data_IF_640750812201
#
_entry.id   IF_640750812201
#
_cell.length_a   1.000
_cell.length_b   1.000
_cell.length_c   1.000
_cell.angle_alpha   90.00
_cell.angle_beta   90.00
_cell.angle_gamma   90.00
#
_symmetry.space_group_name_H-M   'P 1'
#
loop_
_entity.id
_entity.type
_entity.pdbx_description
1 polymer ?
#
# COMPACT_ATOMS: atom_id res chain seq x y z
N UNK A 1 -17.77 48.67 -0.72
CA UNK A 1 -17.16 47.63 -1.63
C UNK A 1 -16.36 46.67 -0.89
N UNK A 2 -16.90 45.38 -0.82
CA UNK A 2 -16.46 44.12 -0.41
C UNK A 2 -15.62 43.56 -0.70
N UNK A 3 -14.41 43.40 -0.98
CA UNK A 3 -13.58 42.47 -1.53
C UNK A 3 -13.56 41.11 -1.15
N UNK A 4 -13.92 40.35 -1.65
CA UNK A 4 -13.50 38.81 -1.25
C UNK A 4 -12.39 38.78 -1.64
N UNK A 5 -12.30 37.85 -0.58
CA UNK A 5 -10.74 37.00 -0.68
C UNK A 5 -10.87 35.86 -1.93
N UNK A 6 -9.91 35.52 -2.44
CA UNK A 6 -9.90 34.56 -3.56
C UNK A 6 -10.40 33.08 -2.87
N UNK A 7 -10.66 32.35 -3.37
CA UNK A 7 -11.08 30.71 -3.01
C UNK A 7 -9.84 30.17 -3.26
N UNK A 8 -9.67 29.55 -1.88
CA UNK A 8 -8.03 28.53 -2.11
C UNK A 8 -8.30 27.41 -3.18
N UNK A 9 -7.35 27.29 -4.46
CA UNK A 9 -6.82 26.26 -5.40
C UNK A 9 -6.69 25.53 -5.54
N UNK A 10 -7.40 24.63 -5.58
CA UNK A 10 -7.12 22.82 -5.18
C UNK A 10 -6.17 22.47 -6.19
N UNK A 11 -5.34 21.63 -6.02
CA UNK A 11 -4.14 21.22 -7.28
C UNK A 11 -4.39 19.84 -7.06
N UNK A 12 -4.51 18.85 -8.24
CA UNK A 12 -4.57 17.84 -8.51
C UNK A 12 -2.89 17.10 -8.89
N UNK A 13 -2.55 16.07 -7.84
CA UNK A 13 -0.88 15.97 -8.32
C UNK A 13 -1.24 14.40 -7.88
N UNK A 14 -0.44 13.41 -8.61
CA UNK A 14 -0.58 12.24 -9.35
C UNK A 14 0.61 11.90 -9.59
N UNK A 15 1.47 10.49 -9.36
CA UNK A 15 2.31 10.40 -9.63
C UNK A 15 2.05 9.50 -10.72
N UNK A 16 3.03 9.41 -11.67
CA UNK A 16 2.91 8.00 -12.66
C UNK A 16 3.58 6.69 -13.01
N UNK A 17 2.96 6.02 -13.03
CA UNK A 17 3.44 4.69 -12.84
C UNK A 17 4.84 4.40 -11.74
N UNK A 18 3.35 4.72 -10.46
CA UNK A 18 4.83 4.62 -9.01
C UNK A 18 5.15 3.23 -9.21
N UNK A 19 4.39 2.24 -9.61
CA UNK A 19 4.72 0.87 -8.96
C UNK A 19 4.56 -0.20 -11.15
N UNK A 20 5.43 -0.41 -11.11
CA UNK A 20 5.48 -1.51 -12.27
C UNK A 20 4.43 -2.28 -12.30
N UNK A 21 3.59 -2.71 -13.12
CA UNK A 21 2.35 -4.19 -13.33
C UNK A 21 3.49 -5.04 -14.06
N UNK A 22 3.25 -5.70 -13.43
CA UNK A 22 3.56 -7.21 -13.36
C UNK A 22 3.54 -8.19 -12.51
N UNK A 23 3.46 -9.81 -12.94
CA UNK A 23 3.30 -10.89 -12.54
C UNK A 23 3.59 -11.25 -11.00
N UNK A 24 5.07 -10.63 -11.10
CA UNK A 24 5.80 -11.28 -10.35
C UNK A 24 5.74 -11.11 -8.54
N UNK A 25 4.92 -10.32 -8.20
CA UNK A 25 4.79 -10.52 -6.58
C UNK A 25 3.29 -11.77 -6.58
N UNK A 26 2.65 -11.65 -7.49
CA UNK A 26 1.57 -13.01 -7.26
C UNK A 26 2.55 -14.10 -7.00
N UNK A 27 3.67 -14.95 -7.52
CA UNK A 27 4.34 -15.53 -7.71
C UNK A 27 4.83 -16.17 -6.20
N UNK A 28 4.99 -14.68 -5.05
CA UNK A 28 4.97 -14.44 -3.95
C UNK A 28 4.37 -14.14 -2.83
N UNK A 29 3.30 -15.70 -2.08
CA UNK A 29 2.24 -15.23 -1.44
C UNK A 29 3.03 -14.60 0.08
N UNK A 30 2.58 -13.15 0.60
CA UNK A 30 3.06 -12.17 1.46
C UNK A 30 3.90 -11.73 1.59
N UNK A 31 4.69 -11.09 0.10
CA UNK A 31 5.29 -10.39 -0.49
C UNK A 31 5.04 -8.97 0.48
N UNK A 32 3.82 -8.80 0.83
CA UNK A 32 3.71 -7.39 1.57
C UNK A 32 4.14 -7.60 2.94
N UNK A 33 4.43 -8.29 3.72
CA UNK A 33 4.82 -8.57 4.58
C UNK A 33 6.25 -9.10 4.98
N UNK A 34 7.65 -8.42 5.76
CA UNK A 34 8.65 -9.11 5.25
C UNK A 34 8.82 -10.73 6.40
N UNK A 35 8.16 -10.35 7.23
CA UNK A 35 7.82 -11.83 7.90
C UNK A 35 7.18 -13.02 7.30
N UNK A 36 6.33 -12.64 6.56
CA UNK A 36 5.94 -14.06 5.63
C UNK A 36 6.36 -14.22 4.00
N UNK A 37 7.54 -12.99 3.93
CA UNK A 37 7.69 -13.28 2.33
C UNK A 37 9.18 -14.34 2.64
N UNK A 38 9.44 -14.60 3.74
CA UNK A 38 10.66 -15.95 3.90
C UNK A 38 9.35 -17.85 3.52
N UNK A 39 8.69 -17.65 3.11
CA UNK A 39 7.77 -18.82 2.22
C UNK A 39 7.15 -19.55 4.11
N UNK A 40 6.26 -20.77 3.99
CA UNK A 40 5.37 -21.18 4.67
C UNK A 40 6.36 -22.62 5.60
N UNK A 41 6.79 -22.12 6.60
CA UNK A 41 7.59 -22.49 7.84
C UNK A 41 6.74 -23.27 8.50
N UNK A 42 5.19 -23.02 9.00
CA UNK A 42 4.32 -23.35 9.85
C UNK A 42 3.07 -23.49 8.92
N UNK A 43 2.07 -24.25 9.40
CA UNK A 43 0.80 -23.65 8.85
C UNK A 43 0.05 -22.60 9.36
N UNK A 44 0.32 -21.48 10.76
CA UNK A 44 0.31 -20.85 10.96
C UNK A 44 0.53 -19.64 10.08
N UNK A 45 1.54 -19.55 9.26
CA UNK A 45 1.78 -19.06 7.96
C UNK A 45 0.40 -18.38 6.96
N UNK A 46 -0.05 -19.15 6.92
CA UNK A 46 -1.05 -19.36 6.14
C UNK A 46 -2.07 -18.94 6.31
N UNK A 47 -2.58 -18.48 7.63
CA UNK A 47 -3.18 -17.81 8.57
C UNK A 47 -3.08 -16.47 8.60
N UNK A 48 -1.76 -16.22 8.87
CA UNK A 48 -1.37 -14.86 8.88
C UNK A 48 -1.28 -13.96 7.08
N UNK A 49 -1.16 -15.12 6.36
CA UNK A 49 -1.29 -14.31 5.04
C UNK A 49 -2.59 -14.12 5.02
N UNK A 50 -3.57 -14.15 5.22
CA UNK A 50 -5.22 -14.21 5.20
C UNK A 50 -5.27 -13.11 6.14
N UNK A 51 -4.97 -13.15 7.21
CA UNK A 51 -5.31 -11.79 7.98
C UNK A 51 -4.51 -10.56 8.33
N UNK A 52 -3.47 -10.48 7.13
CA UNK A 52 -2.42 -9.46 6.74
C UNK A 52 -2.70 -9.17 6.18
N UNK A 53 -3.70 -9.72 5.21
CA UNK A 53 -3.78 -8.98 3.14
C UNK A 53 -4.09 -8.20 3.46
N UNK A 54 -4.87 -7.40 4.09
CA UNK A 54 -5.60 -5.63 4.12
C UNK A 54 -5.24 -4.97 5.06
N UNK A 55 -4.05 -5.38 6.10
CA UNK A 55 -3.82 -4.53 6.82
C UNK A 55 -2.71 -3.46 6.29
N UNK A 56 -3.03 -2.52 5.70
CA UNK A 56 -2.06 -1.74 5.00
C UNK A 56 -0.90 -1.02 5.72
N UNK A 57 -1.23 -1.03 7.14
CA UNK A 57 -0.52 -0.12 8.09
C UNK A 57 0.48 -0.99 8.49
N UNK A 58 0.49 -2.59 8.46
CA UNK A 58 1.81 -3.75 8.67
C UNK A 58 2.66 -3.95 7.57
N UNK A 59 2.32 -2.90 6.23
CA UNK A 59 2.99 -3.68 5.19
C UNK A 59 4.07 -2.52 4.96
N UNK A 60 3.73 -1.22 5.33
CA UNK A 60 4.89 0.00 5.11
C UNK A 60 4.14 1.07 6.36
N UNK A 61 4.85 1.63 6.44
CA UNK A 61 4.91 3.24 7.46
C UNK A 61 4.79 4.37 6.83
N UNK A 62 5.08 4.24 5.04
CA UNK A 62 4.68 5.39 4.33
C UNK A 62 3.04 5.34 3.82
N UNK A 63 2.66 6.78 4.27
CA UNK A 63 1.15 7.18 4.18
C UNK A 63 1.20 7.55 2.89
N UNK A 64 1.60 7.85 1.97
CA UNK A 64 1.45 7.90 0.79
C UNK A 64 0.93 6.92 -0.06
N UNK A 65 1.57 5.33 -0.11
CA UNK A 65 1.35 4.35 -0.27
C UNK A 65 0.31 3.33 0.26
N UNK A 66 -0.57 4.26 1.99
CA UNK A 66 -1.18 3.53 2.20
C UNK A 66 -2.88 4.44 1.70
N UNK A 67 -2.66 5.77 1.58
CA UNK A 67 -3.64 6.57 1.16
C UNK A 67 -4.32 6.03 0.15
#
# INVERSE_FOLDING_TARGET
>A
MTIRSPEPEVKIMVEKDPVKTSFEKWAQPGHFARNLAKGPSTTTWIWNLHADAHDFDSHTNDLEDIS
#
